data_IF_818738532045
#
_entry.id   IF_818738532045
#
_cell.length_a   1.000
_cell.length_b   1.000
_cell.length_c   1.000
_cell.angle_alpha   90.00
_cell.angle_beta   90.00
_cell.angle_gamma   90.00
#
_symmetry.space_group_name_H-M   'P 1'
#
loop_
_entity.id
_entity.type
_entity.pdbx_description
1 polymer ?
#
# COMPACT_ATOMS: atom_id res chain seq x y z
N UNK A 1 2.86 -7.64 -7.30
CA UNK A 1 1.96 -9.05 -7.58
C UNK A 1 3.08 -10.21 -7.07
N UNK A 2 2.31 -11.15 -6.51
CA UNK A 2 2.55 -12.15 -5.70
C UNK A 2 2.18 -13.07 -6.86
N UNK A 3 2.56 -13.32 -8.12
CA UNK A 3 2.42 -14.38 -9.02
C UNK A 3 2.44 -15.28 -8.84
N UNK A 4 1.23 -15.78 -8.28
CA UNK A 4 0.79 -17.38 -8.43
C UNK A 4 2.10 -18.58 -9.17
N UNK A 5 2.49 -18.74 -8.24
CA UNK A 5 3.80 -19.98 -9.22
C UNK A 5 2.91 -20.85 -9.87
N UNK A 6 1.80 -20.64 -10.41
CA UNK A 6 1.68 -21.57 -11.41
C UNK A 6 1.99 -21.69 -12.75
N UNK A 7 2.55 -22.63 -13.79
CA UNK A 7 3.09 -22.09 -14.73
C UNK A 7 2.66 -21.46 -15.47
N UNK A 8 3.12 -20.42 -15.70
CA UNK A 8 3.42 -19.32 -16.83
C UNK A 8 2.81 -19.04 -18.15
N UNK A 9 2.06 -19.63 -18.06
CA UNK A 9 0.94 -19.83 -19.16
C UNK A 9 -0.51 -19.75 -18.96
N UNK A 10 -1.27 -19.32 -17.80
CA UNK A 10 -2.58 -19.07 -17.48
C UNK A 10 -2.80 -17.84 -18.29
N UNK A 11 -3.56 -18.34 -19.65
CA UNK A 11 -3.53 -16.55 -20.37
C UNK A 11 -5.54 -16.93 -19.63
N UNK A 12 -5.76 -15.70 -19.61
CA UNK A 12 -7.13 -15.13 -19.09
C UNK A 12 -7.77 -14.65 -20.62
N UNK A 13 -8.65 -15.31 -20.57
CA UNK A 13 -9.68 -14.83 -22.09
C UNK A 13 -10.98 -14.60 -21.50
N UNK A 14 -11.09 -12.52 -21.70
CA UNK A 14 -12.33 -12.19 -21.08
C UNK A 14 -13.45 -12.88 -21.70
N UNK A 15 -13.73 -13.13 -22.93
CA UNK A 15 -15.15 -13.63 -23.57
C UNK A 15 -15.17 -15.08 -23.26
N UNK A 16 -14.43 -15.53 -22.70
CA UNK A 16 -14.14 -16.79 -22.24
C UNK A 16 -14.87 -17.13 -20.90
N UNK A 17 -14.43 -16.49 -20.12
CA UNK A 17 -14.85 -16.20 -18.63
C UNK A 17 -16.25 -16.28 -17.90
N UNK A 18 -16.51 -17.31 -16.87
CA UNK A 18 -17.80 -17.47 -16.61
C UNK A 18 -18.02 -16.65 -15.60
N UNK A 19 -17.01 -15.74 -14.83
CA UNK A 19 -17.43 -15.12 -13.63
C UNK A 19 -17.53 -15.65 -12.60
N UNK A 20 -17.01 -16.96 -12.54
CA UNK A 20 -17.42 -18.14 -11.44
C UNK A 20 -16.19 -18.31 -10.29
N UNK A 21 -14.95 -17.34 -10.37
CA UNK A 21 -13.79 -17.66 -9.76
C UNK A 21 -13.28 -18.58 -9.36
N UNK A 22 -13.65 -19.36 -10.42
CA UNK A 22 -13.24 -21.03 -10.12
C UNK A 22 -11.52 -21.13 -9.88
N UNK A 23 -10.98 -20.40 -10.93
CA UNK A 23 -9.49 -20.37 -11.09
C UNK A 23 -8.74 -19.34 -9.71
N UNK A 24 -9.34 -18.57 -9.23
CA UNK A 24 -8.99 -18.16 -7.58
C UNK A 24 -9.07 -19.18 -6.55
N UNK A 25 -9.91 -20.11 -6.83
CA UNK A 25 -10.76 -21.38 -5.74
C UNK A 25 -9.05 -21.91 -5.62
N UNK A 26 -8.87 -22.37 -7.03
CA UNK A 26 -7.73 -23.74 -7.16
C UNK A 26 -6.70 -22.93 -7.21
N UNK A 27 -5.82 -21.89 -6.91
CA UNK A 27 -4.86 -21.28 -6.89
C UNK A 27 -3.84 -21.25 -4.97
N UNK A 28 -3.54 -22.37 -5.33
CA UNK A 28 -2.61 -21.93 -3.71
C UNK A 28 -2.54 -20.73 -3.15
N UNK A 29 -2.52 -19.23 -3.88
CA UNK A 29 -1.87 -18.30 -3.41
C UNK A 29 -3.16 -17.32 -3.99
N UNK A 30 -4.65 -18.03 -4.30
CA UNK A 30 -5.48 -17.31 -4.60
C UNK A 30 -5.59 -16.10 -5.22
N UNK A 31 -4.63 -16.04 -6.41
CA UNK A 31 -4.68 -15.20 -7.39
C UNK A 31 -4.96 -15.27 -8.33
N UNK A 32 -5.98 -14.07 -8.78
CA UNK A 32 -6.93 -14.14 -10.24
C UNK A 32 -5.70 -14.34 -11.31
N UNK A 33 -6.01 -14.77 -12.60
CA UNK A 33 -5.77 -14.61 -13.30
C UNK A 33 -6.32 -13.66 -14.57
N UNK A 34 -7.26 -12.78 -14.10
CA UNK A 34 -8.21 -11.57 -14.57
C UNK A 34 -7.37 -11.07 -14.46
N UNK A 35 -6.33 -10.43 -15.47
CA UNK A 35 -5.51 -9.32 -15.80
C UNK A 35 -5.52 -8.96 -17.56
N UNK A 36 -5.00 -7.79 -17.34
CA UNK A 36 -4.69 -7.24 -18.75
C UNK A 36 -3.49 -6.53 -18.89
N UNK A 37 -2.79 -6.91 -19.63
CA UNK A 37 -1.23 -6.35 -20.01
C UNK A 37 -1.27 -4.85 -20.99
N UNK A 38 -0.70 -4.42 -20.52
CA UNK A 38 -1.13 -2.72 -20.77
C UNK A 38 0.39 -2.12 -20.95
N UNK A 39 0.67 -1.10 -21.83
CA UNK A 39 2.61 -0.51 -21.93
C UNK A 39 1.91 0.84 -20.62
N UNK A 40 2.47 1.26 -20.47
CA UNK A 40 2.54 2.91 -19.94
C UNK A 40 1.46 3.91 -20.70
N UNK A 41 1.53 3.61 -22.13
CA UNK A 41 0.49 4.47 -22.88
C UNK A 41 -0.81 4.05 -22.84
N UNK A 42 -1.02 2.94 -23.14
CA UNK A 42 -1.89 2.23 -22.70
C UNK A 42 -3.04 2.52 -21.53
N UNK A 43 -2.27 2.59 -20.40
CA UNK A 43 -2.96 2.49 -18.73
C UNK A 43 -3.20 4.17 -19.34
N UNK A 44 -2.40 4.77 -20.08
CA UNK A 44 -2.95 6.75 -19.68
C UNK A 44 -3.83 6.73 -20.89
N UNK A 45 -4.04 5.89 -22.10
CA UNK A 45 -4.92 5.94 -22.89
C UNK A 45 -6.70 5.80 -22.46
N UNK A 46 -6.52 4.32 -21.34
CA UNK A 46 -7.78 3.78 -21.07
C UNK A 46 -8.43 4.98 -19.69
N UNK A 47 -7.23 5.56 -19.07
CA UNK A 47 -7.83 6.67 -18.31
C UNK A 47 -8.21 8.35 -19.14
N UNK A 48 -8.16 8.50 -20.23
CA UNK A 48 -8.58 9.53 -21.26
C UNK A 48 -10.00 9.75 -20.94
N UNK A 49 -10.61 8.92 -20.71
CA UNK A 49 -12.40 9.20 -20.70
C UNK A 49 -12.87 10.05 -19.03
N UNK A 50 -12.06 9.56 -17.95
CA UNK A 50 -12.13 10.23 -16.60
C UNK A 50 -10.97 11.56 -16.41
N UNK A 51 -9.87 11.97 -17.47
CA UNK A 51 -9.39 13.01 -17.49
C UNK A 51 -9.73 13.86 -17.02
N UNK A 52 -10.80 14.28 -17.48
CA UNK A 52 -11.57 15.84 -17.15
C UNK A 52 -12.06 15.90 -15.13
N UNK A 53 -11.93 14.36 -14.78
CA UNK A 53 -12.45 14.65 -13.46
C UNK A 53 -11.37 14.08 -12.25
N UNK A 54 -10.16 13.40 -12.77
CA UNK A 54 -9.09 13.03 -12.00
C UNK A 54 -7.78 14.48 -12.24
N UNK A 55 -7.57 14.52 -10.79
CA UNK A 55 -6.28 15.32 -10.81
C UNK A 55 -4.90 14.25 -10.50
N UNK A 56 -5.16 13.15 -10.43
CA UNK A 56 -3.47 12.40 -10.70
C UNK A 56 -3.99 10.64 -10.52
N UNK A 57 -2.65 9.85 -10.63
CA UNK A 57 -3.00 8.28 -10.65
C UNK A 57 -2.26 8.04 -9.15
N UNK A 58 -2.48 6.90 -8.77
CA UNK A 58 -2.52 5.92 -7.40
C UNK A 58 -2.21 4.93 -8.26
N UNK A 59 -0.87 3.85 -8.06
CA UNK A 59 -0.29 2.65 -8.64
C UNK A 59 -0.55 1.74 -7.22
N UNK A 60 -0.90 0.99 -7.41
CA UNK A 60 -1.23 -0.28 -5.87
C UNK A 60 -1.13 -1.04 -6.78
N UNK A 61 -1.54 -2.38 -6.36
CA UNK A 61 -0.89 -3.67 -6.47
C UNK A 61 -1.05 -4.79 -5.40
N UNK A 62 -0.33 -5.86 -5.73
CA UNK A 62 0.47 -6.27 -4.97
C UNK A 62 1.67 -5.76 -3.99
N UNK A 63 2.25 -5.57 -4.73
CA UNK A 63 3.48 -4.72 -4.85
C UNK A 63 4.11 -3.88 -6.01
N UNK A 64 3.83 -2.87 -5.77
CA UNK A 64 3.94 -2.04 -7.44
C UNK A 64 5.58 -1.59 -7.54
N UNK A 65 6.53 -1.64 -6.35
CA UNK A 65 7.62 -0.91 -6.53
C UNK A 65 8.69 -2.40 -6.98
N UNK A 66 8.20 -3.64 -7.36
CA UNK A 66 8.52 -4.42 -8.13
C UNK A 66 9.24 -4.27 -9.23
N UNK A 67 8.07 -3.43 -10.19
CA UNK A 67 8.15 -2.82 -11.35
C UNK A 67 8.73 -1.05 -11.59
N UNK A 68 9.83 -1.37 -11.63
CA UNK A 68 10.17 0.40 -10.84
C UNK A 68 10.11 1.30 -12.49
N UNK A 69 10.70 0.43 -13.22
CA UNK A 69 11.21 0.97 -14.66
C UNK A 69 9.69 0.95 -14.90
N UNK A 70 8.74 0.40 -15.67
CA UNK A 70 7.12 0.85 -15.89
C UNK A 70 6.71 1.82 -15.06
N UNK A 71 6.90 1.61 -14.27
CA UNK A 71 6.39 3.17 -12.94
C UNK A 71 7.17 4.60 -13.52
N UNK A 72 8.14 4.29 -13.44
CA UNK A 72 8.91 5.48 -14.25
C UNK A 72 8.78 6.05 -15.54
N UNK A 73 7.87 4.96 -16.29
CA UNK A 73 7.93 5.74 -17.69
C UNK A 73 6.25 5.91 -17.57
N UNK A 74 5.76 5.44 -16.80
CA UNK A 74 4.04 5.46 -16.91
C UNK A 74 3.89 6.82 -16.20
N UNK A 75 5.02 7.12 -14.89
CA UNK A 75 4.70 8.55 -14.37
C UNK A 75 5.61 9.44 -14.83
N UNK A 76 6.25 8.93 -15.43
CA UNK A 76 6.81 10.56 -16.54
C UNK A 76 6.03 10.75 -17.49
N UNK A 77 5.06 10.20 -18.22
CA UNK A 77 3.93 10.46 -19.45
C UNK A 77 2.93 11.06 -18.68
N UNK A 78 2.25 10.49 -17.38
CA UNK A 78 1.28 11.17 -16.74
C UNK A 78 1.45 12.14 -16.26
N UNK A 79 2.86 12.89 -15.67
CA UNK A 79 3.50 14.28 -15.23
C UNK A 79 3.21 15.02 -16.63
N UNK A 80 3.89 14.58 -17.91
CA UNK A 80 3.73 15.63 -18.86
C UNK A 80 2.50 16.13 -19.03
N UNK A 81 1.57 15.04 -18.75
CA UNK A 81 0.10 14.81 -19.15
C UNK A 81 -0.52 15.86 -17.83
N UNK A 82 0.39 16.65 -17.08
CA UNK A 82 -0.13 17.24 -16.15
C UNK A 82 -0.77 16.29 -14.72
N UNK A 83 -0.76 15.17 -14.78
CA UNK A 83 -1.57 14.31 -13.67
C UNK A 83 -0.45 13.90 -12.68
N UNK A 84 -0.77 14.17 -11.19
CA UNK A 84 0.12 13.84 -10.10
C UNK A 84 0.03 12.30 -10.03
N UNK A 85 1.49 11.62 -9.16
CA UNK A 85 1.74 10.36 -9.47
C UNK A 85 2.06 10.14 -8.03
N UNK A 86 1.31 9.38 -7.45
CA UNK A 86 1.63 8.37 -5.88
C UNK A 86 1.60 6.77 -6.13
N UNK A 87 2.41 6.62 -4.96
CA UNK A 87 2.42 4.96 -4.83
C UNK A 87 1.91 4.74 -3.37
N UNK A 88 1.25 3.63 -3.89
CA UNK A 88 0.56 3.15 -2.81
C UNK A 88 1.25 1.58 -2.52
N UNK A 89 2.59 1.69 -1.33
CA UNK A 89 3.41 0.39 -1.14
C UNK A 89 3.66 0.06 0.11
N UNK A 90 3.83 -1.52 -0.15
CA UNK A 90 3.78 -2.28 1.86
C UNK A 90 5.45 -1.79 2.39
N UNK A 91 6.40 -1.23 1.41
CA UNK A 91 7.57 -0.93 2.06
C UNK A 91 8.80 -2.05 1.88
N UNK A 92 8.48 -3.11 1.45
CA UNK A 92 9.14 -4.32 1.39
C UNK A 92 10.23 -3.97 0.50
N UNK A 93 10.39 -3.06 -0.54
CA UNK A 93 11.19 -2.70 -1.67
C UNK A 93 11.47 -1.67 -1.71
N UNK A 94 13.37 -1.44 -1.25
CA UNK A 94 14.18 -0.46 -0.37
C UNK A 94 13.71 0.80 -1.89
N UNK A 95 13.43 2.00 -1.65
CA UNK A 95 12.92 3.17 -2.32
C UNK A 95 14.20 3.68 -2.59
N UNK A 96 15.55 3.77 -1.59
CA UNK A 96 16.32 4.97 -1.87
C UNK A 96 17.22 4.55 -3.10
N UNK A 97 17.23 3.17 -3.55
CA UNK A 97 18.06 3.25 -4.84
C UNK A 97 17.44 3.78 -6.32
N UNK A 98 16.43 3.52 -6.17
CA UNK A 98 14.84 3.81 -7.10
C UNK A 98 15.16 5.53 -7.54
N UNK A 99 16.33 5.96 -7.86
CA UNK A 99 16.34 7.38 -7.54
C UNK A 99 15.46 8.32 -9.54
N UNK A 100 15.19 7.12 -10.33
CA UNK A 100 14.73 7.08 -11.38
C UNK A 100 13.10 7.30 -11.21
N UNK A 101 12.48 6.37 -10.62
CA UNK A 101 11.04 6.75 -9.86
C UNK A 101 10.88 7.27 -9.01
N UNK A 102 11.88 8.06 -8.25
CA UNK A 102 11.45 8.62 -7.08
C UNK A 102 11.76 10.23 -7.57
N UNK A 103 12.17 9.95 -8.73
CA UNK A 103 12.56 11.38 -9.54
C UNK A 103 11.27 11.84 -10.14
N UNK A 104 9.98 11.18 -10.63
CA UNK A 104 8.78 11.15 -11.24
C UNK A 104 7.72 11.09 -10.39
N UNK A 105 8.08 10.45 -8.70
CA UNK A 105 6.63 10.13 -8.03
C UNK A 105 6.56 11.88 -7.19
N UNK A 106 5.68 11.87 -7.14
CA UNK A 106 5.16 13.27 -6.07
C UNK A 106 5.19 12.80 -4.95
N UNK A 107 4.68 11.21 -4.17
CA UNK A 107 4.74 11.22 -2.97
C UNK A 107 4.58 9.38 -3.28
N UNK A 108 4.23 8.92 -1.84
CA UNK A 108 4.38 7.54 -0.86
C UNK A 108 3.44 7.27 -0.37
N UNK A 109 2.33 6.50 -0.84
CA UNK A 109 1.55 6.43 0.88
C UNK A 109 2.06 4.97 0.97
N UNK A 110 2.45 5.15 2.56
CA UNK A 110 3.19 3.76 3.02
C UNK A 110 2.38 2.56 3.96
N UNK A 111 2.60 1.76 3.91
CA UNK A 111 2.18 0.80 4.69
C UNK A 111 3.19 0.50 5.90
N UNK A 112 2.68 0.42 7.27
CA UNK A 112 3.19 0.05 8.46
C UNK A 112 2.01 -1.08 9.21
N UNK A 113 2.53 -2.57 8.81
CA UNK A 113 1.66 -3.27 9.38
C UNK A 113 2.02 -3.65 10.91
N UNK A 114 3.29 -3.73 11.17
CA UNK A 114 3.42 -3.77 12.95
C UNK A 114 5.04 -3.28 12.79
N UNK A 115 5.31 -2.50 14.15
CA UNK A 115 6.69 -2.19 14.94
C UNK A 115 7.56 -3.30 15.12
N UNK A 116 6.71 -4.20 15.95
CA UNK A 116 7.94 -5.32 16.19
C UNK A 116 7.91 -6.43 14.88
N UNK A 117 8.89 -6.24 14.80
CA UNK A 117 9.72 -7.52 13.72
C UNK A 117 9.22 -9.26 14.11
N UNK A 118 8.87 -9.61 14.86
CA UNK A 118 7.94 -10.62 15.30
C UNK A 118 6.73 -10.96 14.64
N UNK A 119 5.76 -9.66 14.92
CA UNK A 119 4.55 -9.33 14.66
C UNK A 119 4.50 -8.93 13.17
N UNK A 120 5.39 -7.98 12.74
CA UNK A 120 5.44 -8.25 11.39
C UNK A 120 5.75 -9.23 10.53
N UNK A 121 6.52 -10.32 10.87
CA UNK A 121 6.75 -11.22 10.62
C UNK A 121 5.93 -12.58 10.30
N UNK A 122 4.99 -12.59 11.44
CA UNK A 122 3.83 -13.17 11.82
C UNK A 122 2.52 -13.00 10.90
N UNK A 123 2.37 -11.86 10.70
CA UNK A 123 1.44 -11.26 9.62
C UNK A 123 1.97 -11.04 8.33
N UNK A 124 3.15 -11.03 7.94
CA UNK A 124 3.59 -10.79 6.34
C UNK A 124 4.50 -11.88 5.66
N UNK A 125 4.62 -12.52 7.01
CA UNK A 125 5.98 -13.60 5.98
C UNK A 125 7.43 -12.72 6.00
N UNK A 126 7.71 -11.47 6.07
CA UNK A 126 8.95 -10.64 6.13
C UNK A 126 9.39 -9.79 7.44
N UNK A 127 10.63 -9.13 7.55
CA UNK A 127 11.01 -8.41 7.99
C UNK A 127 10.65 -7.28 7.95
N UNK A 128 10.62 -6.35 8.79
CA UNK A 128 9.80 -4.75 8.73
C UNK A 128 11.37 -3.52 8.74
N UNK A 129 12.80 -4.38 8.75
CA UNK A 129 14.04 -3.04 8.46
C UNK A 129 13.24 -2.45 7.22
N UNK A 130 13.17 -3.10 6.01
CA UNK A 130 12.82 -2.35 5.06
C UNK A 130 12.15 -1.13 4.88
N UNK A 131 11.02 -1.55 5.83
CA UNK A 131 9.54 -0.44 6.24
C UNK A 131 10.08 0.22 6.96
N UNK A 132 10.68 0.23 7.83
CA UNK A 132 11.42 1.66 8.99
C UNK A 132 12.41 2.30 7.65
N UNK A 133 13.18 1.98 7.30
CA UNK A 133 14.19 2.49 6.26
C UNK A 133 13.49 3.58 5.57
N UNK A 134 12.64 2.48 4.68
CA UNK A 134 11.71 3.74 3.49
C UNK A 134 10.77 4.89 4.64
N UNK A 135 10.33 4.10 5.75
CA UNK A 135 9.85 5.63 6.18
C UNK A 135 10.91 6.41 7.03
N UNK A 136 11.71 6.42 6.97
CA UNK A 136 12.77 7.52 7.21
C UNK A 136 13.25 8.24 5.93
N UNK A 137 13.47 7.27 4.96
CA UNK A 137 13.99 7.78 3.57
C UNK A 137 13.11 8.85 2.78
N UNK A 138 11.48 8.40 2.96
CA UNK A 138 10.80 9.16 2.11
C UNK A 138 10.24 10.13 3.40
N UNK A 139 10.48 10.16 4.86
CA UNK A 139 10.44 11.32 5.37
C UNK A 139 11.41 12.42 5.23
N UNK A 140 12.59 11.81 4.95
CA UNK A 140 14.19 12.92 4.64
C UNK A 140 13.70 13.42 3.53
N UNK A 141 13.42 13.07 2.28
CA UNK A 141 13.20 13.53 1.17
C UNK A 141 11.87 14.34 1.11
N UNK A 142 11.05 13.88 1.63
CA UNK A 142 9.81 14.77 1.36
C UNK A 142 8.81 14.18 0.72
N UNK A 143 8.93 12.86 0.63
CA UNK A 143 7.96 12.00 -0.63
C UNK A 143 6.99 11.16 0.42
N UNK A 144 7.08 11.09 2.01
CA UNK A 144 5.96 10.47 2.73
C UNK A 144 4.87 11.22 2.57
N UNK A 145 3.92 10.49 1.51
CA UNK A 145 2.35 11.22 1.49
C UNK A 145 1.74 11.16 2.40
N UNK A 146 1.33 9.48 2.99
CA UNK A 146 0.77 9.50 3.90
C UNK A 146 1.29 8.05 4.65
N UNK A 147 1.53 7.72 5.94
CA UNK A 147 1.27 6.38 6.29
C UNK A 147 0.22 5.88 6.92
N UNK A 148 -0.11 4.95 6.44
CA UNK A 148 -1.15 3.92 6.63
C UNK A 148 -0.79 2.46 7.77
N UNK A 149 -1.99 2.72 9.04
CA UNK A 149 -1.70 1.77 9.92
C UNK A 149 -3.01 0.73 10.15
N UNK A 150 -2.99 -0.25 9.33
CA UNK A 150 -4.40 -1.20 9.54
C UNK A 150 -4.60 -1.98 10.84
N UNK A 151 -5.55 -1.21 12.08
CA UNK A 151 -6.21 -1.16 12.91
C UNK A 151 -6.46 -2.73 13.02
N UNK A 152 -6.33 -3.77 13.36
CA UNK A 152 -6.80 -5.51 13.78
C UNK A 152 -6.21 -5.72 15.21
N UNK A 153 -7.65 -5.41 16.16
CA UNK A 153 -7.44 -5.78 17.29
C UNK A 153 -7.00 -7.24 17.29
N UNK A 154 -6.01 -7.60 18.72
CA UNK A 154 -5.74 -8.60 19.05
C UNK A 154 -4.61 -8.87 17.96
N UNK A 155 -3.85 -8.46 17.19
CA UNK A 155 -2.80 -8.88 15.87
C UNK A 155 -2.19 -7.92 15.64
N UNK A 156 -1.94 -6.57 16.07
CA UNK A 156 -1.02 -5.58 15.82
C UNK A 156 -1.46 -4.66 17.46
N UNK A 157 -0.53 -4.63 17.86
CA UNK A 157 0.01 -3.64 19.05
C UNK A 157 -0.34 -1.84 17.76
N UNK A 158 -1.14 -1.49 17.71
CA UNK A 158 -1.35 -0.30 17.12
C UNK A 158 -0.78 0.75 18.01
N UNK A 159 -0.84 0.74 19.67
CA UNK A 159 -0.38 2.01 19.86
C UNK A 159 1.55 1.66 19.71
N UNK A 160 1.98 0.63 19.79
CA UNK A 160 3.65 0.46 19.69
C UNK A 160 3.78 0.88 18.11
N UNK A 161 3.21 0.45 16.85
CA UNK A 161 2.75 1.32 15.86
C UNK A 161 3.18 2.72 15.62
N UNK A 162 2.22 3.48 16.53
CA UNK A 162 1.99 4.66 16.24
C UNK A 162 3.35 5.37 16.77
N UNK A 163 3.43 4.79 18.30
CA UNK A 163 4.68 5.36 18.64
C UNK A 163 6.38 5.33 18.02
N UNK A 164 6.09 4.44 17.83
CA UNK A 164 7.24 3.73 16.98
C UNK A 164 7.60 4.92 15.27
N UNK A 165 6.44 5.00 14.54
CA UNK A 165 6.42 5.88 13.73
C UNK A 165 6.08 7.29 14.28
N UNK A 166 5.87 7.85 15.01
CA UNK A 166 6.20 9.41 15.54
C UNK A 166 7.75 9.57 16.04
N UNK A 167 8.54 8.50 16.88
CA UNK A 167 9.73 8.75 16.92
C UNK A 167 10.39 8.49 15.17
N UNK A 168 9.54 7.65 14.69
CA UNK A 168 10.92 7.77 13.28
C UNK A 168 10.31 8.97 12.68
N UNK A 169 9.50 9.77 12.51
CA UNK A 169 8.97 11.27 11.64
C UNK A 169 9.54 12.11 12.68
N UNK A 170 9.88 12.11 13.99
CA UNK A 170 10.46 13.28 14.66
C UNK A 170 9.57 14.22 14.45
N UNK A 171 10.68 15.67 14.56
CA UNK A 171 9.70 17.11 14.23
C UNK A 171 9.02 16.88 12.70
N UNK A 172 8.50 15.96 11.73
CA UNK A 172 7.93 15.74 10.76
C UNK A 172 6.31 15.21 11.51
N UNK A 173 6.34 14.39 12.26
CA UNK A 173 5.23 13.81 13.06
C UNK A 173 3.68 14.99 12.99
N UNK A 174 3.90 15.93 13.73
CA UNK A 174 2.98 16.79 13.34
C UNK A 174 1.98 16.89 11.81
N UNK A 175 2.54 16.84 11.12
CA UNK A 175 2.54 17.19 9.46
C UNK A 175 2.43 16.36 8.71
N UNK A 176 2.95 15.31 9.45
CA UNK A 176 3.03 14.00 8.22
C UNK A 176 1.47 13.37 8.47
N UNK A 177 0.47 13.28 7.25
CA UNK A 177 -1.01 12.28 7.17
C UNK A 177 -0.45 11.12 7.85
N UNK A 178 -1.62 10.47 8.57
CA UNK A 178 -1.95 9.16 9.76
C UNK A 178 -2.60 8.86 9.23
N UNK A 179 -3.11 7.44 8.66
CA UNK A 179 -4.44 7.05 8.05
C UNK A 179 -4.84 5.76 9.19
N UNK A 180 -5.57 6.30 10.19
CA UNK A 180 -5.71 4.40 10.64
C UNK A 180 -6.69 3.84 9.79
N UNK A 181 -6.80 2.93 9.36
CA UNK A 181 -7.78 2.06 8.63
C UNK A 181 -7.82 0.45 9.29
N UNK A 182 -9.67 0.83 9.17
CA UNK A 182 -10.26 -0.68 10.28
C UNK A 182 -10.41 -1.95 9.49
N UNK A 183 -9.87 -2.55 10.38
CA UNK A 183 -9.46 -3.68 9.92
C UNK A 183 -10.78 -4.38 9.31
N UNK A 184 -10.62 -4.92 8.02
CA UNK A 184 -11.93 -6.24 7.76
C UNK A 184 -12.53 -6.99 7.48
N UNK A 185 -12.55 -7.62 7.98
CA UNK A 185 -12.13 -9.85 7.70
C UNK A 185 -12.58 -10.29 6.41
N UNK A 186 -13.49 -9.61 5.59
CA UNK A 186 -13.95 -9.98 4.03
C UNK A 186 -12.67 -9.41 3.01
N UNK A 187 -12.62 -11.50 2.93
CA UNK A 187 -11.31 -11.66 2.13
C UNK A 187 -10.11 -12.35 2.98
N UNK A 188 -9.96 -12.24 4.20
CA UNK A 188 -8.82 -12.27 4.72
C UNK A 188 -8.79 -13.98 5.33
N UNK A 189 -7.65 -14.12 4.53
CA UNK A 189 -7.44 -15.53 5.25
C UNK A 189 -6.35 -15.87 6.16
N UNK A 190 -6.31 -17.36 6.59
CA UNK A 190 -4.91 -17.67 7.79
C UNK A 190 -5.70 -17.19 8.79
N UNK A 191 -4.71 -16.58 9.84
CA UNK A 191 -4.59 -16.21 11.41
C UNK A 191 -5.47 -15.03 11.57
N UNK A 192 -5.57 -14.24 10.87
CA UNK A 192 -6.53 -13.46 10.56
C UNK A 192 -8.31 -13.41 10.54
N UNK A 193 -8.38 -14.68 9.73
CA UNK A 193 -9.72 -15.05 9.04
C UNK A 193 -10.28 -15.05 10.56
N UNK A 194 -11.58 -14.74 10.27
CA UNK A 194 -12.94 -14.43 11.58
C UNK A 194 -12.57 -13.66 12.55
N UNK A 195 -11.76 -13.06 12.81
CA UNK A 195 -11.04 -11.78 13.74
C UNK A 195 -12.42 -10.61 13.44
N UNK A 196 -12.62 -10.28 14.61
CA UNK A 196 -13.69 -8.53 14.48
C UNK A 196 -12.28 -7.65 14.19
N UNK A 197 -13.85 -6.93 13.17
CA UNK A 197 -13.15 -5.73 13.07
C UNK A 197 -13.61 -4.80 14.68
N UNK A 198 -12.45 -3.36 14.30
CA UNK A 198 -12.69 -2.73 15.87
C UNK A 198 -13.69 -2.27 15.69
N UNK A 199 -14.18 -1.68 16.95
CA UNK A 199 -15.54 -0.82 16.93
C UNK A 199 -14.56 0.56 17.09
N UNK A 200 -16.32 1.34 16.79
CA UNK A 200 -15.74 2.90 16.14
C UNK A 200 -15.36 3.70 17.84
N UNK A 201 -15.56 3.02 18.56
CA UNK A 201 -14.33 3.69 20.16
C UNK A 201 -13.28 3.28 20.23
N UNK A 202 -13.05 2.09 19.58
CA UNK A 202 -11.24 1.68 19.73
C UNK A 202 -10.97 2.12 18.34
N UNK A 203 -11.27 2.46 17.59
CA UNK A 203 -11.25 3.82 16.39
C UNK A 203 -10.80 5.00 16.86
N UNK A 204 -11.53 5.37 17.54
CA UNK A 204 -11.57 6.83 18.47
C UNK A 204 -10.23 7.03 19.35
N UNK A 205 -10.71 5.52 20.33
CA UNK A 205 -9.36 5.36 21.11
C UNK A 205 -7.42 5.70 20.62
N UNK A 206 -7.49 4.82 19.47
CA UNK A 206 -6.21 5.19 18.63
C UNK A 206 -5.95 6.21 18.47
N UNK A 207 -6.99 7.30 17.80
CA UNK A 207 -6.85 8.74 16.97
C UNK A 207 -6.42 8.93 18.12
N UNK A 208 -7.46 9.21 19.56
CA UNK A 208 -6.82 10.17 20.36
C UNK A 208 -5.06 9.73 21.01
N UNK A 209 -4.85 8.41 20.63
CA UNK A 209 -3.15 8.60 22.04
C UNK A 209 -2.76 8.33 20.25
N UNK A 210 -2.86 8.58 19.11
CA UNK A 210 -2.14 9.11 17.86
C UNK A 210 -1.89 10.49 18.19
N UNK A 211 -2.75 11.49 18.52
CA UNK A 211 -2.76 12.64 18.69
C UNK A 211 -1.36 12.82 19.87
N UNK A 212 -2.00 12.57 20.76
CA UNK A 212 -0.85 12.44 22.36
C UNK A 212 0.50 11.85 22.31
N UNK A 213 0.75 11.13 20.75
CA UNK A 213 2.04 10.64 20.52
C UNK A 213 2.49 11.28 19.76
N UNK A 214 1.82 12.66 19.23
CA UNK A 214 2.31 13.95 18.29
C UNK A 214 2.08 13.89 17.36
N UNK A 215 1.46 13.04 16.24
CA UNK A 215 0.70 12.72 15.60
C UNK A 215 -0.60 13.84 15.12
N UNK A 216 0.13 15.00 14.61
CA UNK A 216 -0.90 16.04 14.13
C UNK A 216 -2.17 15.72 13.48
N UNK A 217 -1.79 15.10 12.57
CA UNK A 217 -2.76 14.96 10.82
C UNK A 217 -3.25 13.14 10.78
N UNK A 218 -4.05 13.19 11.61
CA UNK A 218 -4.81 11.50 11.78
C UNK A 218 -6.29 11.49 11.50
N UNK A 219 -6.35 10.60 10.62
CA UNK A 219 -7.46 10.36 9.92
C UNK A 219 -7.89 8.70 10.01
N UNK A 220 -8.90 8.67 9.97
CA UNK A 220 -10.10 6.94 10.03
C UNK A 220 -10.75 7.12 8.89
N UNK A 221 -10.69 5.93 8.65
CA UNK A 221 -11.31 5.01 7.82
C UNK A 221 -11.89 3.98 7.88
#
# INVERSE_FOLDING_TARGET
VQTCALPIWVRWAAERCAGCDACIRLCPRFASPKVTVMTASEVLSALAPSRPFIRGLTVSGGECTLYPDFLTELFTLARAGGLGCLLDSNGMVPLAPLTGLMAVCDGVMLDVKAWEPAVHRALTGADNAPVKENLAFLSACGKLAEVRVVCAPDAVDVEAVLDGVAAALGPRAPSTPVKLITFRPNGVRGALAGRPSPTPEQMTAWRAYALSAGLGAVLLR
#
